data_IF_766750951386
#
_entry.id   IF_766750951386
#
_cell.length_a   1.000
_cell.length_b   1.000
_cell.length_c   1.000
_cell.angle_alpha   90.00
_cell.angle_beta   90.00
_cell.angle_gamma   90.00
#
_symmetry.space_group_name_H-M   'P 1'
#
loop_
_entity.id
_entity.type
_entity.pdbx_description
1 polymer ?
#
# COMPACT_ATOMS: atom_id res chain seq x y z
N UNK A 1 8.78 15.41 26.38
CA UNK A 1 8.28 15.59 24.88
C UNK A 1 7.49 13.94 24.92
N UNK A 2 6.31 13.60 24.54
CA UNK A 2 5.88 12.36 23.80
C UNK A 2 6.66 11.95 22.87
N UNK A 3 6.45 10.98 22.66
CA UNK A 3 7.21 10.05 21.97
C UNK A 3 6.61 10.33 20.36
N UNK A 4 7.45 10.68 19.45
CA UNK A 4 6.46 11.40 17.70
C UNK A 4 5.82 9.79 17.54
N UNK A 5 4.68 9.90 16.75
CA UNK A 5 4.37 8.54 16.02
C UNK A 5 4.73 8.34 14.80
N UNK A 6 4.29 7.38 14.08
CA UNK A 6 5.35 7.07 12.88
C UNK A 6 3.75 6.25 12.38
N UNK A 7 3.35 6.40 11.21
CA UNK A 7 2.24 5.54 10.91
C UNK A 7 3.10 5.30 9.94
N UNK A 8 2.98 3.38 9.17
CA UNK A 8 3.53 2.99 7.88
C UNK A 8 1.99 2.31 7.12
N UNK A 9 2.03 2.92 5.50
CA UNK A 9 1.34 2.75 5.03
C UNK A 9 1.47 1.58 3.83
N UNK A 10 1.23 0.25 3.90
CA UNK A 10 1.65 -0.32 2.95
C UNK A 10 0.99 -0.17 2.03
N UNK A 11 1.93 -0.88 0.51
CA UNK A 11 1.65 -1.09 -1.13
C UNK A 11 0.48 -1.74 -0.88
N UNK A 12 -0.36 -1.99 -2.26
CA UNK A 12 -1.24 -2.99 -2.92
C UNK A 12 -0.05 -4.53 -2.89
N UNK A 13 -1.43 -6.01 -2.37
CA UNK A 13 -0.78 -6.78 -2.68
C UNK A 13 0.37 -7.40 -1.14
N UNK A 14 0.59 -6.53 -0.65
CA UNK A 14 1.10 -7.05 0.82
C UNK A 14 0.32 -6.61 1.93
N UNK A 15 0.64 -7.42 3.00
CA UNK A 15 0.22 -7.61 4.25
C UNK A 15 0.79 -6.53 5.17
N UNK A 16 0.18 -5.85 6.05
CA UNK A 16 0.75 -4.72 7.02
C UNK A 16 1.80 -5.27 7.69
N UNK A 17 1.66 -6.53 8.74
CA UNK A 17 2.92 -7.23 8.82
C UNK A 17 4.50 -7.02 8.07
N UNK A 18 4.17 -6.79 7.15
CA UNK A 18 5.66 -6.52 6.30
C UNK A 18 6.96 -5.28 6.83
N UNK A 19 5.82 -4.69 7.93
CA UNK A 19 6.39 -3.48 9.16
C UNK A 19 7.17 -3.76 10.10
N UNK A 20 6.64 -5.05 10.14
CA UNK A 20 6.66 -5.51 11.98
C UNK A 20 8.40 -5.45 12.37
N UNK A 21 8.82 -5.60 11.70
CA UNK A 21 10.15 -5.19 11.83
C UNK A 21 10.87 -3.91 12.08
N UNK A 22 10.17 -3.05 11.14
CA UNK A 22 10.35 -1.70 10.99
C UNK A 22 9.98 -0.93 12.36
N UNK A 23 8.69 -1.45 12.52
CA UNK A 23 8.15 -1.06 13.81
C UNK A 23 9.15 -1.17 14.88
N UNK A 24 9.78 -2.77 15.21
CA UNK A 24 10.53 -3.03 16.27
C UNK A 24 11.85 -2.00 16.28
N UNK A 25 12.32 -2.11 14.96
CA UNK A 25 13.30 -1.03 15.00
C UNK A 25 13.09 0.17 15.59
N UNK A 26 12.06 1.18 15.06
CA UNK A 26 11.76 2.48 15.66
C UNK A 26 11.05 2.94 17.15
N UNK A 27 10.60 1.49 17.32
CA UNK A 27 10.31 1.47 18.73
C UNK A 27 11.34 1.59 19.63
N UNK A 28 12.43 0.72 19.25
CA UNK A 28 13.62 0.47 20.29
C UNK A 28 14.35 1.90 19.82
N UNK A 29 14.15 3.04 18.94
CA UNK A 29 14.68 4.37 18.97
C UNK A 29 13.55 5.54 19.49
N UNK A 30 12.39 4.92 20.24
CA UNK A 30 11.55 5.91 21.08
C UNK A 30 10.20 6.36 20.51
N UNK A 31 10.14 5.86 19.23
CA UNK A 31 8.74 6.48 18.76
C UNK A 31 7.73 5.16 18.66
N UNK A 32 6.68 5.88 18.63
CA UNK A 32 5.04 4.86 18.78
C UNK A 32 5.45 4.51 17.08
N UNK A 33 4.93 3.13 16.79
CA UNK A 33 4.43 2.95 15.65
C UNK A 33 3.03 2.65 15.66
N UNK A 34 2.63 2.75 14.11
CA UNK A 34 1.26 1.96 13.39
C UNK A 34 1.28 1.25 11.84
N UNK A 35 0.57 0.03 11.96
CA UNK A 35 0.87 -0.21 10.71
C UNK A 35 -0.39 -0.88 10.43
N UNK A 36 -1.35 0.40 10.22
CA UNK A 36 -3.13 -0.06 10.53
C UNK A 36 -3.47 -0.93 8.96
N UNK A 37 -4.12 -1.92 8.91
CA UNK A 37 -4.89 -2.89 8.10
C UNK A 37 -5.08 -1.80 6.87
N UNK A 38 -5.19 -2.21 5.69
CA UNK A 38 -6.65 -1.49 4.75
C UNK A 38 -7.65 -1.90 5.06
N UNK A 39 -8.90 -1.75 5.06
CA UNK A 39 -10.42 -2.13 4.93
C UNK A 39 -10.23 -3.37 4.48
N UNK A 40 -10.73 -4.48 5.48
CA UNK A 40 -11.42 -5.64 5.31
C UNK A 40 -10.02 -6.27 4.78
N UNK A 41 -8.74 -5.91 5.52
CA UNK A 41 -7.51 -6.91 5.55
C UNK A 41 -6.73 -7.14 6.98
N UNK A 42 -7.63 -7.34 7.73
CA UNK A 42 -6.88 -7.52 9.21
C UNK A 42 -6.68 -8.73 9.57
N UNK A 43 -7.44 -9.92 8.81
CA UNK A 43 -7.24 -11.12 8.93
C UNK A 43 -5.40 -11.63 8.38
N UNK A 44 -5.41 -12.81 9.19
CA UNK A 44 -4.03 -13.22 8.54
C UNK A 44 -3.83 -13.40 7.27
N UNK A 45 -2.81 -13.64 6.27
CA UNK A 45 -2.31 -13.82 4.89
C UNK A 45 -2.69 -14.87 4.53
N UNK A 46 -2.36 -15.98 4.94
CA UNK A 46 -3.22 -17.05 5.10
C UNK A 46 -5.37 -17.09 4.93
N UNK A 47 -6.01 -17.07 5.60
CA UNK A 47 -7.01 -16.29 6.05
C UNK A 47 -7.65 -15.72 4.84
N UNK A 48 -6.71 -14.53 4.63
CA UNK A 48 -7.04 -13.65 3.34
C UNK A 48 -7.32 -14.14 2.06
N UNK A 49 -5.73 -15.20 1.64
CA UNK A 49 -6.03 -15.98 0.78
C UNK A 49 -7.13 -16.99 0.62
N UNK A 50 -7.24 -17.75 1.51
CA UNK A 50 -8.65 -18.52 1.66
C UNK A 50 -9.99 -18.13 1.57
N UNK A 51 -9.76 -16.45 1.99
CA UNK A 51 -11.20 -16.07 1.26
C UNK A 51 -11.21 -15.79 0.23
N UNK A 52 -10.37 -15.82 -0.96
CA UNK A 52 -10.34 -14.80 -2.16
C UNK A 52 -11.44 -15.74 -3.07
N UNK A 53 -11.82 -15.59 -4.06
CA UNK A 53 -12.06 -13.93 -4.18
C UNK A 53 -13.17 -12.97 -3.12
N UNK A 54 -12.64 -12.39 -2.51
CA UNK A 54 -13.60 -11.89 -1.75
C UNK A 54 -13.89 -10.37 -2.52
N UNK A 55 -15.27 -9.83 -2.05
CA UNK A 55 -15.88 -8.91 -2.54
C UNK A 55 -16.00 -7.94 -1.95
N UNK A 56 -15.74 -7.63 -0.42
CA UNK A 56 -15.35 -6.20 0.21
C UNK A 56 -14.00 -5.82 -0.11
N UNK A 57 -12.80 -6.72 -0.31
CA UNK A 57 -11.76 -6.51 -0.52
C UNK A 57 -11.67 -5.92 -1.84
N UNK A 58 -12.45 -6.38 -2.84
CA UNK A 58 -12.67 -6.17 -4.24
C UNK A 58 -12.62 -5.05 -4.49
N UNK A 59 -13.98 -4.08 -3.08
CA UNK A 59 -14.46 -2.67 -3.66
C UNK A 59 -13.51 -1.69 -3.18
N UNK A 60 -12.83 -2.17 -2.94
CA UNK A 60 -12.00 -0.85 -2.08
C UNK A 60 -11.22 0.10 -3.72
N UNK A 61 -10.82 1.51 -2.81
CA UNK A 61 -10.77 2.50 -3.89
C UNK A 61 -9.52 3.11 -3.03
N UNK A 62 -9.04 4.03 -4.31
CA UNK A 62 -7.90 4.93 -3.66
C UNK A 62 -8.47 5.30 -2.52
N UNK A 63 -9.38 6.74 -3.63
CA UNK A 63 -9.97 7.35 -2.41
C UNK A 63 -10.20 6.68 -1.09
N UNK A 64 -11.11 5.70 -1.29
CA UNK A 64 -11.32 5.21 0.08
C UNK A 64 -10.26 4.79 1.19
N UNK A 65 -9.29 4.60 0.63
CA UNK A 65 -7.68 4.31 1.68
C UNK A 65 -7.22 5.36 2.27
N UNK A 66 -7.58 6.76 1.16
CA UNK A 66 -6.62 7.94 1.72
C UNK A 66 -7.84 8.47 2.84
N UNK A 67 -9.10 8.29 2.93
CA UNK A 67 -9.96 8.79 3.75
C UNK A 67 -9.98 7.90 5.17
N UNK A 68 -9.52 6.58 4.72
CA UNK A 68 -9.22 6.05 5.86
C UNK A 68 -7.94 5.90 6.62
N UNK A 69 -6.88 6.34 5.88
CA UNK A 69 -5.62 7.16 7.09
C UNK A 69 -5.87 8.05 7.49
N UNK A 70 -6.56 9.11 6.58
CA UNK A 70 -7.06 10.29 7.20
C UNK A 70 -7.73 10.60 8.62
N UNK A 71 -8.85 9.41 9.00
CA UNK A 71 -9.46 9.15 10.07
C UNK A 71 -8.51 8.39 10.91
N UNK A 72 -7.40 8.09 11.10
CA UNK A 72 -6.53 7.02 12.27
C UNK A 72 -5.95 8.47 12.22
N UNK A 73 -5.08 8.98 11.85
CA UNK A 73 -4.18 10.41 11.92
C UNK A 73 -5.03 11.22 12.77
N UNK A 74 -6.50 12.08 11.95
CA UNK A 74 -6.94 12.77 12.98
C UNK A 74 -7.47 12.44 14.34
N UNK A 75 -7.26 11.12 14.63
CA UNK A 75 -7.05 10.63 16.29
C UNK A 75 -6.02 10.37 16.76
N UNK A 76 -5.08 11.04 16.66
CA UNK A 76 -3.55 11.21 16.93
C UNK A 76 -3.93 12.40 17.73
N UNK A 77 -2.62 12.56 18.58
CA UNK A 77 -2.27 13.46 19.16
C UNK A 77 -2.09 15.13 18.94
N UNK A 78 -1.10 14.41 18.00
CA UNK A 78 -0.36 15.35 16.64
C UNK A 78 0.22 14.87 15.62
N UNK A 79 0.59 15.67 14.37
CA UNK A 79 0.63 14.67 13.10
C UNK A 79 2.04 13.98 12.88
N UNK A 80 1.91 12.63 12.60
CA UNK A 80 2.42 11.37 12.38
C UNK A 80 3.56 11.86 11.64
N UNK A 81 4.68 11.11 11.79
CA UNK A 81 5.71 10.99 10.37
C UNK A 81 5.13 9.48 9.87
N UNK A 82 4.86 9.67 8.40
CA UNK A 82 4.27 8.80 7.14
C UNK A 82 5.51 8.33 6.27
N UNK A 83 5.40 7.10 6.60
CA UNK A 83 6.13 6.27 5.96
C UNK A 83 5.55 4.78 4.37
N UNK A 84 5.68 5.29 3.55
CA UNK A 84 4.30 4.60 2.55
C UNK A 84 5.25 4.02 1.50
N UNK A 85 5.04 2.53 1.18
CA UNK A 85 5.45 1.81 -0.02
C UNK A 85 4.42 1.79 -0.89
N UNK A 86 4.69 1.93 -2.27
CA UNK A 86 4.17 1.58 -3.53
C UNK A 86 2.88 2.98 -3.77
N UNK A 87 1.66 1.90 -3.70
CA UNK A 87 0.41 2.94 -3.65
C UNK A 87 0.88 3.55 -2.29
N UNK A 88 0.98 3.30 -1.06
CA UNK A 88 1.20 3.94 0.14
C UNK A 88 2.20 5.08 0.25
N UNK A 89 3.27 5.01 -0.69
CA UNK A 89 4.21 5.92 -1.01
C UNK A 89 3.31 6.99 -1.49
N UNK A 90 2.13 6.74 -2.66
CA UNK A 90 0.94 7.89 -3.17
C UNK A 90 0.69 8.69 -2.17
N UNK A 91 -0.30 7.79 -1.41
CA UNK A 91 -1.15 7.96 0.27
C UNK A 91 -0.16 8.72 0.87
N UNK A 92 0.94 8.75 1.07
CA UNK A 92 1.97 9.23 1.98
C UNK A 92 1.70 10.81 1.59
N UNK A 93 2.35 10.96 0.11
CA UNK A 93 2.13 12.02 -0.41
C UNK A 93 0.72 13.12 -0.52
N UNK A 94 -0.42 12.23 -0.54
CA UNK A 94 -2.06 13.29 -0.88
C UNK A 94 -2.17 13.35 0.73
N UNK A 95 -1.68 12.89 1.89
CA UNK A 95 -1.71 13.21 3.49
C UNK A 95 -0.87 14.24 3.57
N UNK A 96 0.32 14.40 3.05
CA UNK A 96 1.15 15.22 3.66
C UNK A 96 0.78 16.73 2.98
N UNK A 97 0.24 16.62 1.25
CA UNK A 97 0.03 17.45 1.01
C UNK A 97 -1.52 18.44 1.78
N UNK A 98 -2.34 17.43 2.28
CA UNK A 98 -4.11 17.95 3.14
C UNK A 98 -3.13 18.55 4.83
N UNK A 99 -1.70 18.17 4.72
CA UNK A 99 -1.47 18.77 6.07
C UNK A 99 -1.49 17.85 7.07
N UNK A 100 -1.84 16.38 6.86
CA UNK A 100 -1.59 15.59 7.40
C UNK A 100 -0.78 14.61 8.01
N UNK A 101 0.71 15.25 7.96
CA UNK A 101 1.96 14.16 8.49
C UNK A 101 2.94 16.05 9.16
N UNK A 102 3.49 15.58 9.82
CA UNK A 102 4.99 16.20 10.11
C UNK A 102 6.12 16.23 9.12
N UNK A 103 6.60 15.01 8.74
CA UNK A 103 6.84 14.19 7.52
C UNK A 103 6.64 13.41 6.77
N UNK A 104 7.35 12.75 5.41
CA UNK A 104 7.17 11.92 4.76
C UNK A 104 7.83 10.86 4.41
N UNK A 105 7.86 9.78 4.28
CA UNK A 105 8.69 8.79 3.49
C UNK A 105 8.13 8.06 2.00
N UNK A 106 8.78 8.02 0.92
CA UNK A 106 8.08 7.40 0.24
C UNK A 106 8.75 6.74 -0.52
N UNK A 107 8.55 5.08 -0.37
CA UNK A 107 9.47 4.22 -0.93
C UNK A 107 8.50 3.86 -1.88
N UNK A 108 9.81 3.71 -3.23
CA UNK A 108 9.44 3.05 -4.48
C UNK A 108 8.12 3.47 -4.70
N UNK A 109 7.48 4.80 -4.41
CA UNK A 109 5.79 5.10 -4.81
C UNK A 109 5.40 5.06 -6.40
N UNK A 110 4.14 4.30 -6.12
CA UNK A 110 3.62 4.95 -7.73
C UNK A 110 3.32 6.36 -7.60
N UNK A 111 3.96 6.84 -9.01
CA UNK A 111 3.84 8.28 -9.76
C UNK A 111 2.23 8.51 -9.27
N UNK A 112 2.46 9.83 -9.19
CA UNK A 112 1.41 10.91 -9.19
C UNK A 112 0.98 10.69 -10.39
N UNK A 113 -0.40 11.22 -11.04
CA UNK A 113 -1.23 11.44 -12.03
C UNK A 113 -0.54 12.43 -13.15
N UNK A 114 0.07 11.95 -14.21
CA UNK A 114 0.51 12.99 -15.50
C UNK A 114 2.28 12.75 -15.38
N UNK A 115 2.51 11.92 -14.29
CA UNK A 115 4.04 10.85 -14.84
C UNK A 115 3.54 9.46 -15.33
N UNK A 116 4.16 9.88 -16.64
CA UNK A 116 4.11 8.11 -17.32
C UNK A 116 4.37 7.55 -17.51
N UNK A 117 5.09 5.84 -16.39
CA UNK A 117 6.47 5.71 -16.40
C UNK A 117 6.04 4.49 -17.74
N UNK A 118 6.90 4.64 -18.65
CA UNK A 118 7.08 3.83 -19.75
C UNK A 118 7.76 2.45 -20.06
N UNK A 119 8.10 2.33 -18.23
CA UNK A 119 9.05 0.58 -18.15
C UNK A 119 8.18 0.03 -18.20
N UNK A 120 8.72 -1.27 -19.42
CA UNK A 120 7.58 -2.45 -19.72
C UNK A 120 7.75 -3.11 -18.80
N UNK A 121 8.74 -3.24 -17.89
CA UNK A 121 8.70 -4.52 -16.43
C UNK A 121 7.42 -3.60 -15.87
N UNK A 122 7.61 -2.18 -15.12
CA UNK A 122 6.13 -1.55 -14.61
C UNK A 122 4.59 -2.24 -15.05
N UNK A 123 4.92 -2.49 -16.47
CA UNK A 123 3.51 -2.92 -16.84
C UNK A 123 3.37 -4.02 -17.38
N UNK A 124 4.40 -5.23 -17.78
CA UNK A 124 4.37 -6.16 -17.40
C UNK A 124 3.67 -6.86 -15.37
N UNK A 125 4.41 -6.26 -14.48
CA UNK A 125 3.90 -6.51 -13.58
C UNK A 125 2.60 -6.05 -12.90
N UNK A 126 1.91 -4.91 -13.62
CA UNK A 126 0.53 -4.20 -13.44
C UNK A 126 -0.45 -5.05 -14.34
N UNK A 127 -0.10 -5.29 -15.95
CA UNK A 127 -1.09 -5.81 -16.39
C UNK A 127 -1.84 -6.85 -15.98
N UNK A 128 -2.18 -7.97 -15.34
CA UNK A 128 -2.58 -9.26 -14.36
C UNK A 128 -3.66 -8.07 -13.46
N UNK A 129 -2.79 -7.62 -12.41
CA UNK A 129 -3.73 -6.48 -11.41
C UNK A 129 -4.73 -5.55 -11.97
N UNK A 130 -4.47 -5.19 -13.34
CA UNK A 130 -4.77 -4.17 -13.85
C UNK A 130 -6.88 -4.83 -14.02
N UNK A 131 -6.16 -5.98 -14.91
CA UNK A 131 -7.77 -6.88 -15.54
C UNK A 131 -8.62 -6.15 -16.01
N UNK A 132 -8.26 -5.42 -16.48
CA UNK A 132 -9.22 -4.52 -18.17
C UNK A 132 -10.20 -5.39 -18.62
N UNK A 133 -10.06 -6.63 -18.82
CA UNK A 133 -10.92 -7.35 -19.28
C UNK A 133 -11.68 -8.09 -18.28
N UNK A 134 -11.77 -8.46 -16.94
CA UNK A 134 -12.13 -9.56 -16.13
C UNK A 134 -12.97 -8.37 -15.03
N UNK A 135 -13.72 -9.20 -14.64
CA UNK A 135 -14.72 -8.53 -13.28
C UNK A 135 -14.24 -7.85 -12.11
N UNK A 136 -14.52 -6.61 -11.80
CA UNK A 136 -13.98 -5.83 -10.50
C UNK A 136 -14.62 -6.10 -9.83
N UNK A 137 -16.01 -6.88 -9.85
CA UNK A 137 -16.57 -7.44 -7.90
C UNK A 137 -15.40 -8.60 -7.14
N UNK A 138 -14.58 -9.15 -8.09
CA UNK A 138 -13.66 -9.74 -7.50
C UNK A 138 -12.51 -9.46 -7.48
N UNK A 139 -11.76 -9.76 -6.52
CA UNK A 139 -10.25 -9.52 -5.82
C UNK A 139 -9.27 -10.00 -6.27
N UNK A 140 -8.19 -9.48 -6.83
CA UNK A 140 -7.25 -10.27 -7.81
C UNK A 140 -6.10 -10.51 -6.82
N UNK A 141 -5.42 -12.16 -6.74
CA UNK A 141 -4.67 -12.51 -6.50
C UNK A 141 -3.25 -13.08 -6.87
N UNK A 142 -2.22 -12.57 -6.52
CA UNK A 142 -1.15 -12.92 -7.48
C UNK A 142 -0.96 -14.55 -7.68
N UNK A 143 -0.29 -15.11 -8.70
CA UNK A 143 0.08 -16.32 -8.65
C UNK A 143 1.87 -16.42 -8.08
N UNK A 144 2.37 -17.14 -7.36
CA UNK A 144 3.83 -17.31 -6.71
C UNK A 144 4.85 -16.39 -8.12
N UNK A 145 4.78 -17.09 -9.29
CA UNK A 145 5.74 -16.45 -10.54
C UNK A 145 5.13 -15.07 -10.49
N UNK A 146 3.89 -14.55 -10.40
CA UNK A 146 4.26 -13.47 -10.62
C UNK A 146 4.41 -12.57 -9.58
N UNK A 147 4.12 -13.15 -7.81
CA UNK A 147 4.81 -12.58 -6.73
C UNK A 147 6.86 -12.33 -7.02
N UNK A 148 6.91 -13.96 -7.31
CA UNK A 148 8.23 -13.81 -7.72
C UNK A 148 8.97 -12.47 -8.74
N UNK A 149 8.23 -12.27 -9.86
CA UNK A 149 8.74 -10.99 -10.74
C UNK A 149 8.58 -9.78 -10.09
N UNK A 150 7.01 -9.64 -9.47
CA UNK A 150 7.30 -8.18 -9.13
C UNK A 150 7.81 -7.80 -7.99
N UNK A 151 7.98 -8.68 -7.00
CA UNK A 151 8.32 -8.29 -5.33
C UNK A 151 9.66 -8.43 -4.71
N UNK A 152 10.24 -9.93 -5.15
CA UNK A 152 10.90 -11.11 -4.91
C UNK A 152 12.21 -11.35 -5.94
N UNK A 153 12.36 -10.63 -6.74
CA UNK A 153 13.04 -10.84 -8.19
C UNK A 153 14.11 -10.74 -7.85
N UNK A 154 15.64 -11.81 -7.62
CA UNK A 154 16.80 -11.67 -7.17
C UNK A 154 16.88 -12.13 -5.73
N UNK A 155 15.95 -12.91 -5.54
CA UNK A 155 16.12 -13.46 -3.90
C UNK A 155 16.12 -15.04 -4.40
N UNK A 156 16.68 -15.67 -3.58
CA UNK A 156 16.73 -16.92 -3.64
C UNK A 156 15.19 -17.58 -3.34
N UNK A 157 15.32 -19.09 -4.09
CA UNK A 157 13.58 -19.71 -3.97
C UNK A 157 13.26 -19.39 -2.77
N UNK A 158 13.63 -20.04 -1.40
CA UNK A 158 12.96 -19.84 0.07
C UNK A 158 12.39 -19.17 0.21
N UNK A 159 13.57 -17.93 0.14
CA UNK A 159 12.74 -16.47 0.71
C UNK A 159 11.88 -15.66 0.07
N UNK A 160 11.88 -15.92 -1.36
CA UNK A 160 10.93 -15.75 -2.12
C UNK A 160 9.49 -16.26 -1.46
N UNK A 161 9.36 -17.97 -1.85
CA UNK A 161 8.22 -18.66 -1.07
C UNK A 161 8.29 -18.07 0.72
N UNK A 162 9.11 -17.97 1.27
CA UNK A 162 8.69 -17.06 2.61
C UNK A 162 8.12 -15.95 2.55
N UNK A 163 8.45 -14.89 1.82
CA UNK A 163 7.95 -13.66 1.44
C UNK A 163 6.58 -13.83 1.26
N UNK A 164 6.00 -14.81 0.32
CA UNK A 164 4.66 -14.96 -0.56
C UNK A 164 4.02 -15.72 0.46
N UNK A 165 3.84 -16.42 0.83
CA UNK A 165 3.09 -17.12 2.18
C UNK A 165 3.14 -16.13 3.59
N UNK A 166 4.07 -15.23 4.03
CA UNK A 166 3.72 -14.17 4.76
C UNK A 166 3.27 -13.14 4.45
N UNK A 167 3.42 -12.90 3.00
CA UNK A 167 2.68 -11.46 3.29
C UNK A 167 1.80 -11.14 1.81
N UNK A 168 1.92 -12.31 0.57
CA UNK A 168 0.66 -12.35 -0.08
C UNK A 168 -0.77 -12.03 0.07
N UNK A 169 -1.69 -11.03 -0.11
CA UNK A 169 -2.90 -11.10 -0.13
C UNK A 169 -3.48 -10.67 -1.62
N UNK A 170 -4.80 -10.66 -1.58
CA UNK A 170 -5.50 -10.45 -2.47
C UNK A 170 -5.87 -9.00 -2.41
N UNK A 171 -5.98 -8.39 -3.71
CA UNK A 171 -5.95 -6.95 -3.67
C UNK A 171 -7.20 -6.59 -4.56
N UNK A 172 -7.76 -5.41 -4.35
CA UNK A 172 -8.85 -4.67 -5.22
C UNK A 172 -8.23 -4.05 -6.90
N UNK A 173 -8.65 -4.64 -7.55
CA UNK A 173 -8.09 -4.49 -9.13
C UNK A 173 -8.83 -2.29 -9.25
N UNK A 174 -9.50 -2.08 -8.79
CA UNK A 174 -10.29 -0.92 -8.69
C UNK A 174 -8.90 0.12 -8.08
N UNK A 175 -8.20 -0.12 -7.04
CA UNK A 175 -7.26 0.16 -6.45
C UNK A 175 -6.19 0.85 -7.43
N UNK A 176 -5.43 -0.32 -8.45
CA UNK A 176 -4.34 -0.31 -9.00
C UNK A 176 -5.32 0.45 -10.58
N UNK A 177 -6.38 1.14 -10.79
CA UNK A 177 -7.01 1.52 -11.69
C UNK A 177 -7.02 2.63 -11.38
N UNK A 178 -7.26 2.82 -10.04
CA UNK A 178 -7.23 4.56 -9.42
C UNK A 178 -5.83 5.64 -9.44
N UNK A 179 -4.90 4.68 -9.55
CA UNK A 179 -3.29 5.46 -9.59
C UNK A 179 -3.55 5.48 -11.14
N UNK A 180 -3.70 5.41 -12.39
CA UNK A 180 -4.33 5.61 -13.65
C UNK A 180 -5.00 6.91 -13.72
N UNK A 181 -6.22 7.23 -12.46
CA UNK A 181 -7.43 8.00 -12.74
C UNK A 181 -7.05 9.47 -12.29
N UNK A 182 -8.05 10.19 -12.42
CA UNK A 182 -8.56 11.66 -11.53
C UNK A 182 -7.93 11.54 -9.79
N UNK A 183 -8.03 10.40 -9.43
CA UNK A 183 -7.90 10.33 -7.87
C UNK A 183 -6.57 10.69 -7.90
N UNK A 184 -5.49 10.29 -8.15
CA UNK A 184 -4.18 10.34 -8.33
C UNK A 184 -3.60 12.01 -8.87
N UNK A 185 -4.80 13.09 -9.01
CA UNK A 185 -4.51 13.87 -9.11
C UNK A 185 -4.37 15.11 -8.41
N UNK A 186 -4.58 14.87 -7.41
CA UNK A 186 -4.10 15.80 -5.94
C UNK A 186 -3.04 15.86 -5.65
N UNK A 187 -1.84 15.85 -6.30
CA UNK A 187 -0.55 15.88 -5.87
C UNK A 187 -0.02 16.53 -7.06
N UNK A 188 0.46 17.63 -6.57
CA UNK A 188 0.88 19.32 -7.76
C UNK A 188 0.42 20.50 -7.80
N UNK A 189 -0.97 20.66 -6.70
CA UNK A 189 -0.89 21.76 -5.93
C UNK A 189 -0.22 22.47 -5.28
N UNK A 190 0.73 22.18 -4.95
CA UNK A 190 1.69 23.27 -4.17
C UNK A 190 1.21 24.81 -4.09
N UNK A 191 0.56 24.94 -3.24
CA UNK A 191 1.05 26.85 -3.10
C UNK A 191 1.83 27.49 -3.26
N UNK A 192 2.44 27.80 -4.27
CA UNK A 192 3.57 28.78 -4.14
C UNK A 192 3.36 30.08 -3.93
#
# INVERSE_FOLDING_TARGET
MSPKTIVFITGAFVHHSCWDEWKKYFERAGFNTLAPPWPFKDASPEALRNSHPNPEIASNRLATLIDHYERIIKQLPENPILIGHSIGGLIVQVLLQRGLGSAGVAIHSVPPRGIITFKASFLKAGWGPLGFFTSTKRSFLMSFEQWQYAFTNGMDCEAQKEGYYNYAIPESKLIVRDTLSKAAKEIGRAHV
#
